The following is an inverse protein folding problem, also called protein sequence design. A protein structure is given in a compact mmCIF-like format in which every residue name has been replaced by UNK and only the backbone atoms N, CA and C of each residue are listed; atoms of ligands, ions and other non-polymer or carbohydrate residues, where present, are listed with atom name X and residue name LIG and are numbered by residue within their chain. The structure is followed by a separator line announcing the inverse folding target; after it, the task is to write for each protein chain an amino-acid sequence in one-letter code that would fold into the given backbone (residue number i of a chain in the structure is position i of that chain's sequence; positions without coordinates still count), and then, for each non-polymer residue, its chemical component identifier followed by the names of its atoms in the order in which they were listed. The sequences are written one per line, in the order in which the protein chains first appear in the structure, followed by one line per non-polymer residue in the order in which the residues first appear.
data_IF_234140367245
#
_entry.id   IF_234140367245
#
_cell.length_a   1.000
_cell.length_b   1.000
_cell.length_c   1.000
_cell.angle_alpha   90.00
_cell.angle_beta   90.00
_cell.angle_gamma   90.00
#
_symmetry.space_group_name_H-M   'P 1'
#
loop_
_entity.id
_entity.type
_entity.pdbx_description
1 polymer ?
#
# COMPACT_ATOMS: atom_id res chain seq x y z
N UNK A 1 10.05 -0.93 -2.98
CA UNK A 1 8.70 -0.38 -4.01
C UNK A 1 9.73 -1.14 -5.09
N UNK A 2 8.48 -2.03 -5.20
CA UNK A 2 9.06 -3.00 -6.60
C UNK A 2 7.95 -2.87 -7.77
N UNK A 3 6.57 -1.91 -7.37
CA UNK A 3 5.48 -2.32 -8.01
C UNK A 3 4.32 -0.94 -7.71
N UNK A 4 4.26 0.07 -8.71
CA UNK A 4 3.43 0.86 -8.44
C UNK A 4 2.46 0.60 -9.98
N UNK A 5 1.03 0.49 -9.33
CA UNK A 5 0.04 1.05 -10.39
C UNK A 5 0.04 2.13 -11.44
N UNK A 6 -0.79 2.06 -12.17
CA UNK A 6 -1.36 3.28 -12.95
C UNK A 6 -1.85 4.71 -11.41
N UNK A 7 -1.53 5.99 -12.43
CA UNK A 7 -2.40 6.77 -11.26
C UNK A 7 -3.76 6.86 -11.81
N UNK A 8 -5.15 7.24 -11.11
CA UNK A 8 -5.96 7.27 -10.87
C UNK A 8 -6.86 8.43 -10.36
N UNK A 9 -7.82 9.03 -11.09
CA UNK A 9 -8.55 10.01 -10.24
C UNK A 9 -8.93 9.69 -9.23
N UNK A 10 -9.15 10.23 -7.75
CA UNK A 10 -10.13 10.01 -7.29
C UNK A 10 -11.38 9.46 -6.74
N UNK A 11 -11.84 9.98 -7.79
CA UNK A 11 -13.86 8.73 -8.20
C UNK A 11 -13.47 7.48 -8.57
N UNK A 12 -12.39 6.88 -8.45
CA UNK A 12 -11.92 5.70 -9.11
C UNK A 12 -12.28 4.85 -8.10
N UNK A 13 -12.77 3.63 -7.97
CA UNK A 13 -12.61 2.91 -5.96
C UNK A 13 -11.05 1.89 -6.46
N UNK A 14 -10.59 1.98 -5.41
CA UNK A 14 -9.81 1.01 -4.80
C UNK A 14 -9.85 -0.29 -5.71
N UNK A 15 -10.84 -1.37 -5.85
CA UNK A 15 -11.32 -2.52 -6.27
C UNK A 15 -11.06 -1.81 -8.12
N UNK A 16 -11.62 -1.21 -8.61
CA UNK A 16 -11.25 -0.86 -9.72
C UNK A 16 -9.88 -0.89 -10.39
N UNK A 17 -8.97 -0.09 -9.48
CA UNK A 17 -7.80 0.19 -9.68
C UNK A 17 -7.00 -0.96 -9.99
N UNK A 18 -7.25 -1.81 -8.88
CA UNK A 18 -6.24 -3.82 -8.65
C UNK A 18 -7.25 -4.28 -9.59
N UNK A 19 -8.25 -4.69 -10.59
CA UNK A 19 -8.61 -4.88 -11.32
C UNK A 19 -8.06 -4.25 -12.73
N UNK A 20 -7.84 -3.48 -12.81
CA UNK A 20 -7.05 -2.85 -14.14
C UNK A 20 -5.74 -2.62 -13.69
N UNK A 21 -5.13 -3.37 -12.87
CA UNK A 21 -3.90 -3.69 -12.31
C UNK A 21 -3.16 -4.88 -12.93
N UNK A 22 -1.43 -5.13 -12.88
CA UNK A 22 -0.86 -5.92 -13.00
C UNK A 22 -0.77 -7.04 -11.22
N UNK A 23 -1.53 -6.24 -10.44
CA UNK A 23 -1.08 -7.38 -8.87
C UNK A 23 -1.20 -8.72 -8.60
N UNK A 24 -2.62 -9.36 -9.65
CA UNK A 24 -2.60 -10.36 -9.30
C UNK A 24 -1.38 -11.54 -9.64
N UNK A 25 -1.06 -10.68 -11.24
CA UNK A 25 0.48 -11.54 -12.07
C UNK A 25 1.67 -11.17 -10.97
N UNK A 26 1.91 -10.80 -10.19
CA UNK A 26 2.81 -9.92 -9.23
C UNK A 26 2.92 -10.93 -7.93
N UNK A 27 1.69 -11.79 -7.66
CA UNK A 27 1.93 -12.52 -6.10
C UNK A 27 1.68 -14.12 -6.08
N UNK A 28 2.08 -14.58 -5.87
CA UNK A 28 2.42 -16.41 -5.61
C UNK A 28 1.75 -16.81 -4.87
N UNK A 29 1.14 -18.37 -4.93
CA UNK A 29 0.20 -19.12 -4.17
C UNK A 29 1.02 -19.10 -2.43
N UNK A 30 0.29 -18.80 -1.45
CA UNK A 30 0.87 -18.32 -0.29
C UNK A 30 1.03 -16.79 0.28
N UNK A 31 1.28 -15.95 -0.69
CA UNK A 31 1.18 -14.78 -0.79
C UNK A 31 -0.03 -14.25 0.61
N UNK A 32 0.29 -13.08 1.43
CA UNK A 32 -0.47 -12.24 1.60
C UNK A 32 -0.16 -10.76 1.87
N UNK A 33 -1.18 -10.12 1.11
CA UNK A 33 -1.01 -8.48 0.94
C UNK A 33 -2.18 -7.82 2.17
N UNK A 34 -1.38 -7.11 2.76
CA UNK A 34 -2.04 -6.11 3.55
C UNK A 34 -2.44 -5.17 2.98
N UNK A 35 -3.99 -4.66 3.35
CA UNK A 35 -4.77 -3.41 2.64
C UNK A 35 -5.54 -2.82 3.69
N UNK A 36 -5.81 -1.27 3.57
CA UNK A 36 -6.38 -0.36 3.80
C UNK A 36 -8.09 -1.53 4.29
N UNK A 37 -8.88 -0.62 4.99
CA UNK A 37 -10.32 -0.56 5.84
C UNK A 37 -10.91 -0.44 4.14
N UNK A 38 -11.72 -1.34 3.82
CA UNK A 38 -13.08 -0.81 2.72
C UNK A 38 -12.40 -1.60 1.31
N UNK A 39 -11.09 -2.48 1.45
CA UNK A 39 -10.59 -2.72 0.14
C UNK A 39 -11.12 -4.45 0.12
N UNK A 40 -11.63 -4.49 -0.63
CA UNK A 40 -12.72 -5.84 -0.60
C UNK A 40 -12.56 -6.23 -2.22
N UNK A 41 -11.16 -6.94 -2.06
CA UNK A 41 -10.69 -7.57 -3.21
C UNK A 41 -10.36 -9.19 -2.93
N UNK A 42 -10.84 -9.79 -1.71
CA UNK A 42 -10.25 -10.90 -1.73
C UNK A 42 -10.77 -12.11 -3.14
N UNK A 43 -11.79 -11.73 -2.98
CA UNK A 43 -12.31 -12.58 -4.60
C UNK A 43 -11.36 -12.59 -5.88
N UNK A 44 -10.55 -11.78 -6.10
CA UNK A 44 -9.84 -11.53 -7.13
C UNK A 44 -8.55 -12.31 -6.88
N UNK A 45 -8.39 -12.61 -5.53
CA UNK A 45 -6.74 -13.18 -5.04
C UNK A 45 -7.02 -14.63 -4.55
N UNK A 46 -8.36 -14.54 -4.14
CA UNK A 46 -8.98 -16.53 -4.31
C UNK A 46 -8.42 -17.66 -4.76
N UNK A 47 -8.73 -17.20 -6.43
CA UNK A 47 -8.62 -18.27 -7.23
C UNK A 47 -6.72 -18.66 -7.51
N UNK A 48 -5.65 -17.71 -6.89
CA UNK A 48 -4.01 -17.97 -6.92
C UNK A 48 -4.09 -18.00 -5.53
N UNK A 49 -4.72 -18.19 -4.33
CA UNK A 49 -4.53 -18.65 -2.93
C UNK A 49 -3.78 -17.52 -2.14
N UNK A 50 -3.84 -16.55 -2.39
CA UNK A 50 -3.25 -15.08 -2.01
C UNK A 50 -4.38 -14.62 -0.93
N UNK A 51 -3.92 -14.09 0.35
CA UNK A 51 -4.65 -13.60 1.55
C UNK A 51 -4.93 -12.61 1.70
N UNK A 52 -5.74 -11.92 1.77
CA UNK A 52 -5.62 -9.93 2.07
C UNK A 52 -5.91 -10.09 3.65
N UNK A 53 -5.01 -9.58 4.22
CA UNK A 53 -5.43 -8.70 5.64
C UNK A 53 -5.46 -7.19 5.96
N UNK A 54 -6.69 -7.19 5.99
CA UNK A 54 -7.27 -5.82 6.72
C UNK A 54 -6.42 -5.75 8.48
N UNK A 55 -5.44 -4.79 8.74
CA UNK A 55 -5.44 -4.74 9.96
C UNK A 55 -6.50 -4.53 11.18
N UNK A 56 -6.80 -5.25 12.10
CA UNK A 56 -8.06 -4.95 12.94
C UNK A 56 -7.84 -3.85 14.13
N UNK A 57 -8.64 -2.69 14.18
CA UNK A 57 -8.55 -1.76 15.19
C UNK A 57 -9.33 -2.42 16.30
N UNK A 58 -8.36 -2.03 17.46
CA UNK A 58 -8.97 -2.15 18.76
C UNK A 58 -9.55 -1.41 19.17
N UNK A 59 -10.01 -0.72 18.42
CA UNK A 59 -11.31 0.15 19.44
C UNK A 59 -12.55 -0.48 19.77
N UNK A 60 -12.44 -0.63 21.35
CA UNK A 60 -13.58 -0.75 21.69
C UNK A 60 -13.30 -2.91 22.10
N UNK A 61 -12.35 -3.08 22.25
CA UNK A 61 -12.08 -4.55 22.58
C UNK A 61 -11.10 -4.64 24.16
N UNK A 62 -11.35 -5.11 25.24
CA UNK A 62 -10.74 -4.76 26.36
C UNK A 62 -10.06 -5.87 26.69
N UNK A 63 -10.07 -6.85 26.36
CA UNK A 63 -9.44 -8.01 25.82
C UNK A 63 -9.70 -8.86 24.44
N UNK A 64 -8.16 -9.61 23.59
CA UNK A 64 -8.05 -10.35 22.88
C UNK A 64 -6.97 -11.35 23.64
N UNK A 65 -7.68 -12.29 22.73
CA UNK A 65 -6.63 -14.00 23.15
C UNK A 65 -5.30 -13.29 22.57
N UNK A 66 -3.93 -13.99 23.42
CA UNK A 66 -2.80 -13.84 23.08
C UNK A 66 -2.48 -14.07 21.77
N UNK A 67 -2.64 -14.81 21.23
CA UNK A 67 -2.52 -15.47 19.84
C UNK A 67 -2.81 -14.27 18.20
N UNK A 68 -3.77 -13.43 19.12
CA UNK A 68 -4.98 -12.77 18.07
C UNK A 68 -3.80 -11.48 18.12
N UNK A 69 -3.41 -11.14 19.48
CA UNK A 69 -2.76 -10.30 20.07
C UNK A 69 -1.09 -9.99 19.09
N UNK A 70 -0.43 -11.37 18.97
CA UNK A 70 0.49 -11.15 18.60
C UNK A 70 0.60 -10.68 17.00
N UNK A 71 -0.54 -11.83 16.27
CA UNK A 71 -0.60 -11.70 14.96
C UNK A 71 -0.81 -9.86 13.97
N UNK A 72 -2.03 -9.49 15.58
CA UNK A 72 -2.07 -7.97 14.94
C UNK A 72 -0.66 -7.04 14.94
N UNK A 73 0.23 -7.20 15.75
CA UNK A 73 1.14 -6.84 16.14
C UNK A 73 2.26 -6.80 15.65
N UNK A 74 2.35 -7.88 14.95
CA UNK A 74 3.15 -7.68 13.48
C UNK A 74 2.56 -7.11 12.46
N UNK A 75 0.98 -7.57 11.82
CA UNK A 75 0.50 -6.49 11.14
C UNK A 75 0.70 -5.01 11.34
N UNK A 76 0.72 -4.39 12.52
CA UNK A 76 0.46 -3.05 12.68
C UNK A 76 2.02 -2.89 12.47
N UNK A 77 3.27 -3.84 12.84
CA UNK A 77 4.41 -3.02 12.97
C UNK A 77 4.95 -2.98 10.91
N UNK A 78 4.64 -3.90 10.24
CA UNK A 78 4.54 -3.75 8.73
C UNK A 78 3.64 -2.47 8.54
N UNK A 79 2.23 -2.29 8.80
CA UNK A 79 1.83 -1.09 8.55
C UNK A 79 2.55 0.43 8.82
N UNK A 80 3.57 0.62 9.64
CA UNK A 80 4.35 1.06 10.22
C UNK A 80 5.49 1.68 8.97
N UNK A 81 5.67 0.74 8.62
CA UNK A 81 6.62 0.68 7.16
C UNK A 81 6.09 1.44 6.11
N UNK A 82 5.14 0.82 5.29
CA UNK A 82 4.00 1.23 4.58
C UNK A 82 3.33 2.90 4.77
N UNK A 83 3.42 3.47 6.00
CA UNK A 83 3.56 4.99 6.21
C UNK A 83 4.70 5.80 6.03
N UNK A 84 5.41 5.36 6.38
CA UNK A 84 6.91 5.93 6.43
C UNK A 84 7.06 6.05 4.81
N UNK A 85 7.02 5.13 4.27
CA UNK A 85 6.76 4.80 2.71
C UNK A 85 6.28 6.34 2.03
N UNK A 86 5.20 5.91 2.31
CA UNK A 86 4.17 7.42 2.14
C UNK A 86 4.34 9.00 2.27
N UNK A 87 5.02 9.00 3.99
CA UNK A 87 5.30 10.22 4.61
C UNK A 87 6.98 10.90 3.47
N UNK A 88 7.97 9.78 3.44
CA UNK A 88 9.25 9.92 2.19
C UNK A 88 8.19 10.32 1.05
N UNK A 89 7.49 9.70 0.33
CA UNK A 89 6.97 9.67 -0.97
C UNK A 89 6.48 11.44 -1.29
N UNK A 90 6.14 11.92 0.15
CA UNK A 90 5.02 13.14 0.32
C UNK A 90 6.00 14.21 0.49
N UNK A 91 7.23 13.93 1.04
CA UNK A 91 8.37 15.22 0.70
C UNK A 91 9.19 15.87 -0.36
N UNK A 92 8.90 15.07 -1.50
CA UNK A 92 8.65 15.48 -2.66
C UNK A 92 8.21 16.79 -3.08
N UNK A 93 8.97 17.91 -2.85
CA UNK A 93 8.01 19.09 -3.78
C UNK A 93 7.00 19.25 -4.44
N UNK A 94 7.60 19.01 -5.82
CA UNK A 94 6.73 18.61 -6.08
C UNK A 94 4.69 17.97 -6.31
N UNK A 95 4.91 17.46 -5.31
CA UNK A 95 4.03 17.05 -4.84
C UNK A 95 3.07 17.50 -4.00
N UNK A 96 3.66 18.86 -3.28
CA UNK A 96 3.10 19.16 -2.36
C UNK A 96 2.92 20.38 -2.76
N UNK A 97 2.36 21.14 -4.02
CA UNK A 97 1.88 21.96 -4.73
C UNK A 97 0.60 20.93 -5.86
N UNK A 98 -0.14 22.21 -5.95
CA UNK A 98 -0.95 21.65 -7.52
C UNK A 98 -0.25 21.72 -8.73
N UNK A 99 -0.21 20.71 -9.50
CA UNK A 99 0.78 20.35 -10.59
C UNK A 99 -0.35 21.44 -11.67
N UNK A 100 0.56 22.01 -11.83
CA UNK A 100 -0.14 22.72 -13.23
C UNK A 100 -1.04 22.21 -14.45
N UNK A 101 -1.75 22.80 -15.16
CA UNK A 101 -2.61 21.71 -16.13
C UNK A 101 -1.95 21.32 -17.18
N UNK A 102 -0.84 22.29 -17.62
CA UNK A 102 0.45 21.21 -18.90
C UNK A 102 0.81 19.97 -18.22
N UNK A 103 1.09 20.15 -17.50
CA UNK A 103 1.66 18.49 -16.61
C UNK A 103 1.01 17.93 -16.02
N UNK A 104 -0.56 17.58 -16.05
CA UNK A 104 -1.17 17.18 -15.15
C UNK A 104 -1.27 15.69 -16.40
N UNK A 105 -1.24 15.54 -17.65
CA UNK A 105 -0.72 14.27 -18.29
C UNK A 105 0.40 13.50 -18.24
N UNK A 106 1.54 14.25 -17.25
CA UNK A 106 2.73 13.28 -17.10
C UNK A 106 2.33 13.13 -14.88
N UNK A 107 1.40 13.36 -14.73
CA UNK A 107 1.04 12.92 -13.20
C UNK A 107 1.23 11.95 -12.98
N UNK A 108 1.46 10.73 -13.69
CA UNK A 108 1.66 9.49 -13.77
C UNK A 108 2.83 9.06 -13.66
N UNK A 109 3.41 9.65 -14.66
CA UNK A 109 5.30 10.04 -14.52
C UNK A 109 6.23 10.27 -13.23
N UNK A 110 5.20 11.48 -12.94
CA UNK A 110 5.98 12.01 -12.08
C UNK A 110 5.75 11.55 -10.47
N UNK A 111 4.38 10.82 -10.45
CA UNK A 111 4.54 9.85 -9.26
C UNK A 111 5.41 8.57 -8.79
N UNK A 112 4.85 8.03 -10.60
CA UNK A 112 5.99 7.18 -10.42
C UNK A 112 7.75 7.24 -10.29
N UNK A 113 8.31 8.34 -10.96
CA UNK A 113 9.41 8.04 -10.66
C UNK A 113 9.91 9.02 -8.97
N UNK A 114 8.62 9.83 -8.42
CA UNK A 114 8.87 10.19 -6.83
C UNK A 114 8.73 8.44 -5.74
N UNK A 115 8.03 7.59 -6.34
CA UNK A 115 8.14 6.59 -5.39
C UNK A 115 9.16 5.49 -6.00
N UNK A 116 10.48 5.58 -7.24
CA UNK A 116 10.62 5.03 -7.33
C UNK A 116 12.22 5.55 -6.56
N UNK A 117 12.12 6.95 -6.60
CA UNK A 117 13.64 7.11 -6.22
C UNK A 117 13.59 7.01 -4.36
N UNK A 118 12.51 7.01 -4.08
CA UNK A 118 12.55 6.53 -2.38
C UNK A 118 13.16 4.86 -2.14
N UNK A 119 13.42 4.14 -3.31
CA UNK A 119 14.25 3.09 -3.31
C UNK A 119 15.87 3.43 -3.02
N UNK A 120 16.40 4.66 -3.12
CA UNK A 120 17.70 5.27 -3.23
C UNK A 120 17.78 6.00 -1.93
N UNK A 121 16.93 6.17 -1.10
CA UNK A 121 16.80 6.89 0.41
C UNK A 121 17.41 5.84 1.22
N UNK A 122 18.35 6.67 2.11
CA UNK A 122 19.09 5.62 3.52
C UNK A 122 17.55 4.74 4.56
N UNK A 123 17.54 3.68 4.76
CA UNK A 123 16.69 2.89 5.27
C UNK A 123 15.59 3.16 5.92
N UNK A 124 14.63 3.27 5.70
CA UNK A 124 13.20 3.68 6.16
C UNK A 124 12.55 2.68 7.39
N UNK A 125 13.02 1.92 7.27
CA UNK A 125 12.96 0.13 7.62
C UNK A 125 14.07 -0.24 8.14
N UNK A 126 14.65 -0.25 10.01
CA UNK A 126 15.59 -0.60 10.39
C UNK A 126 16.07 -1.92 10.19
N UNK A 127 17.51 -2.67 9.75
CA UNK A 127 17.62 -3.46 9.43
C UNK A 127 17.21 -4.82 10.46
N UNK A 128 16.70 -4.58 11.49
CA UNK A 128 15.95 -5.17 12.56
C UNK A 128 14.62 -5.58 12.53
N UNK A 129 14.46 -4.98 11.53
CA UNK A 129 12.44 -5.19 11.36
C UNK A 129 11.29 -6.11 10.73
#
# INVERSE_FOLDING_TARGET
ISYISSAYAGSVSDRAIVERSNLTKKTEPGDSIMADRGFTVQDLFAPIYVSINIPAFLKGKTQLPGLTLLKDRKLASKRVHIERLIGLTKTYKILKTDLPVYFVPLGREIFYVCCILCNFRENIVSADA
#
